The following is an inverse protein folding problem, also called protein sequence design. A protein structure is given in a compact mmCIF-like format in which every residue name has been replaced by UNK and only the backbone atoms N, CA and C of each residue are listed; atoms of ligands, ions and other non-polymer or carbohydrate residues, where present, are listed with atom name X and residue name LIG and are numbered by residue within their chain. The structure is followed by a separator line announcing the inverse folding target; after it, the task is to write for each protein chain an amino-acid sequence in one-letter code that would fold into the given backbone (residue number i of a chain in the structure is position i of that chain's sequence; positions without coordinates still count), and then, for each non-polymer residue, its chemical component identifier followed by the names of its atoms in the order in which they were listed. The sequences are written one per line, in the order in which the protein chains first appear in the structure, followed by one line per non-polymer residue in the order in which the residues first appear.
data_IF_967956783597
#
_entry.id   IF_967956783597
#
_cell.length_a   1.000
_cell.length_b   1.000
_cell.length_c   1.000
_cell.angle_alpha   90.00
_cell.angle_beta   90.00
_cell.angle_gamma   90.00
#
_symmetry.space_group_name_H-M   'P 1'
#
loop_
_entity.id
_entity.type
_entity.pdbx_description
1 polymer ?
#
# COMPACT_ATOMS: atom_id res chain seq x y z
N UNK A 1 13.37 11.12 1.18
CA UNK A 1 13.78 10.08 0.62
C UNK A 1 12.88 8.88 1.43
N UNK A 2 12.00 8.99 2.24
CA UNK A 2 11.24 7.73 2.61
C UNK A 2 10.08 7.85 1.48
N UNK A 3 9.41 8.76 1.64
CA UNK A 3 8.46 8.61 0.74
C UNK A 3 8.78 8.49 -1.01
N UNK A 4 10.03 9.33 -1.16
CA UNK A 4 10.46 8.60 -3.04
C UNK A 4 10.55 7.57 -3.01
N UNK A 5 11.36 6.68 -1.74
CA UNK A 5 11.23 5.35 -1.91
C UNK A 5 10.65 4.10 -2.14
N UNK A 6 9.43 4.66 -1.31
CA UNK A 6 8.06 3.78 -1.20
C UNK A 6 6.99 4.21 -2.60
N UNK A 7 6.64 5.46 -2.53
CA UNK A 7 6.79 5.78 -4.35
C UNK A 7 7.60 4.82 -5.16
N UNK A 8 8.47 4.76 -5.56
CA UNK A 8 9.51 4.08 -6.34
C UNK A 8 9.55 2.57 -5.94
N UNK A 9 8.69 2.13 -5.09
CA UNK A 9 8.57 0.72 -5.06
C UNK A 9 7.59 0.00 -5.64
N UNK A 10 6.54 0.75 -5.61
CA UNK A 10 5.14 1.09 -6.48
C UNK A 10 5.20 1.23 -7.45
N UNK A 11 6.25 1.22 -8.44
CA UNK A 11 6.64 0.83 -9.86
C UNK A 11 7.23 -0.15 -9.73
N UNK A 12 8.43 -0.26 -8.92
CA UNK A 12 9.42 -1.63 -9.25
C UNK A 12 8.97 -2.66 -8.79
N UNK A 13 7.95 -2.91 -7.74
CA UNK A 13 7.32 -3.86 -7.04
C UNK A 13 5.95 -4.01 -7.17
N UNK A 14 5.47 -3.75 -7.82
CA UNK A 14 3.92 -3.45 -7.83
C UNK A 14 2.73 -5.03 -7.24
N UNK A 15 3.78 -6.14 -7.58
CA UNK A 15 3.14 -7.22 -6.63
C UNK A 15 2.96 -7.08 -5.33
N UNK A 16 4.37 -6.23 -4.75
CA UNK A 16 3.95 -6.62 -3.23
C UNK A 16 3.90 -5.36 -2.45
N UNK A 17 3.67 -3.91 -3.31
CA UNK A 17 3.25 -2.48 -2.64
C UNK A 17 2.59 -1.30 -3.85
N UNK A 18 1.87 -0.66 -3.21
CA UNK A 18 0.50 -0.39 -3.49
C UNK A 18 -0.20 1.16 -3.40
N UNK A 19 -0.04 2.23 -4.06
CA UNK A 19 -0.93 3.19 -3.95
C UNK A 19 -2.06 3.20 -3.11
N UNK A 20 -2.94 2.21 -3.42
CA UNK A 20 -4.58 1.77 -3.20
C UNK A 20 -3.99 0.69 -2.01
N UNK A 21 -2.97 0.49 -0.89
CA UNK A 21 -2.87 0.10 0.46
C UNK A 21 -2.35 0.91 1.01
N UNK A 22 -1.83 0.23 2.47
CA UNK A 22 -1.64 0.94 3.38
C UNK A 22 -0.62 1.47 3.32
N UNK A 23 -0.22 2.10 4.61
CA UNK A 23 1.75 2.63 5.07
C UNK A 23 1.83 2.56 6.41
N UNK A 24 2.86 2.46 7.12
CA UNK A 24 3.65 2.62 8.12
C UNK A 24 4.64 3.52 8.44
N UNK A 25 4.94 4.12 9.11
CA UNK A 25 6.17 5.17 8.97
C UNK A 25 6.72 5.06 10.70
N UNK A 26 8.33 4.90 10.66
CA UNK A 26 8.66 5.08 11.64
C UNK A 26 9.90 6.26 11.61
N UNK A 27 10.42 7.39 11.90
CA UNK A 27 10.91 8.47 12.04
C UNK A 27 11.74 9.18 13.41
N UNK A 28 12.75 8.84 13.21
CA UNK A 28 13.82 9.11 14.26
C UNK A 28 14.43 10.48 14.47
N UNK A 29 14.06 11.28 14.73
CA UNK A 29 14.65 12.67 14.49
C UNK A 29 16.04 13.03 15.74
N UNK A 30 17.02 13.05 14.84
CA UNK A 30 18.67 13.19 15.27
C UNK A 30 18.66 14.46 16.35
N UNK A 31 17.66 15.59 16.26
CA UNK A 31 17.83 16.86 16.93
C UNK A 31 17.33 16.44 18.41
N UNK A 32 15.89 15.89 18.51
CA UNK A 32 15.05 15.90 19.88
C UNK A 32 15.29 14.17 20.22
N UNK A 33 16.46 13.08 19.46
CA UNK A 33 16.75 12.21 19.98
C UNK A 33 15.25 10.94 19.90
N UNK A 34 14.05 11.80 19.36
CA UNK A 34 13.12 11.12 19.37
C UNK A 34 12.64 9.89 18.42
N UNK A 35 11.62 9.47 18.81
CA UNK A 35 11.39 8.41 17.50
C UNK A 35 9.66 8.79 17.75
N UNK A 36 9.01 8.86 16.24
CA UNK A 36 8.06 9.27 16.11
C UNK A 36 7.31 8.15 14.97
N UNK A 37 5.82 7.88 15.31
CA UNK A 37 5.25 7.14 14.03
C UNK A 37 4.33 7.66 13.56
N UNK A 38 3.74 7.04 12.21
CA UNK A 38 2.21 7.59 11.71
C UNK A 38 1.89 6.21 11.30
N UNK A 39 1.09 5.97 11.22
CA UNK A 39 -0.11 4.85 11.20
C UNK A 39 -1.20 5.49 9.48
N UNK A 40 -0.41 5.03 8.29
CA UNK A 40 -1.61 5.35 7.42
C UNK A 40 -2.23 3.76 7.16
N UNK A 41 -2.71 3.11 7.86
CA UNK A 41 -3.49 2.12 7.49
C UNK A 41 -5.16 2.59 7.43
N UNK A 42 -5.51 2.31 5.88
CA UNK A 42 -6.78 2.67 5.70
C UNK A 42 -8.25 2.55 6.63
N UNK A 43 -8.89 2.89 6.91
CA UNK A 43 -9.94 2.84 7.33
C UNK A 43 -11.28 1.72 6.96
N UNK A 44 -11.75 0.59 7.80
CA UNK A 44 -12.41 0.10 7.72
C UNK A 44 -13.99 0.65 7.55
N UNK A 45 -14.74 0.09 6.77
CA UNK A 45 -16.51 0.64 6.68
C UNK A 45 -16.94 0.45 8.12
N UNK A 46 -17.45 1.67 9.15
CA UNK A 46 -17.87 1.39 10.24
C UNK A 46 -19.17 0.36 10.29
N UNK A 47 -19.72 0.01 9.04
CA UNK A 47 -21.50 -0.59 9.41
C UNK A 47 -20.77 -2.05 9.04
N UNK A 48 -19.43 -2.11 8.59
CA UNK A 48 -18.93 -3.55 9.02
C UNK A 48 -18.68 -4.61 9.91
N UNK A 49 -19.76 -5.07 10.98
CA UNK A 49 -18.97 -5.82 12.05
C UNK A 49 -18.26 -6.91 11.77
N UNK A 50 -18.39 -7.55 12.40
CA UNK A 50 -17.78 -8.94 12.51
C UNK A 50 -18.19 -10.26 12.40
N UNK A 51 -19.37 -9.53 13.04
CA UNK A 51 -20.82 -10.87 12.62
C UNK A 51 -21.11 -10.44 11.27
N UNK A 52 -21.04 -9.79 10.28
CA UNK A 52 -21.67 -9.36 9.20
C UNK A 52 -20.27 -9.96 8.19
N UNK A 53 -19.30 -9.84 8.70
CA UNK A 53 -18.69 -10.07 7.58
C UNK A 53 -18.18 -11.83 7.96
N UNK A 54 -18.55 -12.58 8.87
CA UNK A 54 -18.61 -13.69 9.40
C UNK A 54 -20.08 -14.49 8.65
N UNK A 55 -20.96 -13.64 8.25
CA UNK A 55 -22.21 -14.25 7.82
C UNK A 55 -21.79 -13.85 6.28
N UNK A 56 -21.33 -13.00 5.62
CA UNK A 56 -20.96 -12.84 4.17
C UNK A 56 -19.81 -13.80 3.97
N UNK A 57 -19.00 -14.34 4.30
CA UNK A 57 -18.17 -15.28 4.05
C UNK A 57 -18.74 -17.26 4.63
N UNK A 58 -19.84 -17.01 5.17
CA UNK A 58 -20.34 -18.45 5.81
C UNK A 58 -19.29 -19.20 6.80
N UNK A 59 -19.24 -18.14 7.13
CA UNK A 59 -18.13 -18.74 9.07
C UNK A 59 -18.60 -18.67 9.78
N UNK A 60 -18.66 -19.57 10.59
CA UNK A 60 -19.44 -20.17 12.14
C UNK A 60 -18.71 -19.07 13.31
N UNK A 61 -19.59 -18.79 14.07
CA UNK A 61 -19.52 -17.85 15.00
C UNK A 61 -18.34 -18.57 16.44
N UNK A 62 -17.56 -17.99 16.58
CA UNK A 62 -16.29 -18.55 17.08
C UNK A 62 -15.47 -19.29 16.72
N UNK A 63 -15.33 -19.67 15.19
CA UNK A 63 -14.41 -20.49 14.37
C UNK A 63 -12.86 -19.88 14.35
N UNK A 64 -11.91 -20.47 14.06
CA UNK A 64 -10.79 -19.74 14.07
C UNK A 64 -10.46 -19.66 12.63
N UNK A 65 -11.02 -18.97 11.80
CA UNK A 65 -11.21 -18.49 10.53
C UNK A 65 -10.57 -17.43 10.16
N UNK A 66 -9.24 -17.05 9.03
CA UNK A 66 -9.06 -15.73 7.97
C UNK A 66 -10.11 -15.33 7.21
N UNK A 67 -9.95 -14.52 7.11
CA UNK A 67 -10.26 -13.56 5.59
C UNK A 67 -9.95 -14.36 4.20
N UNK A 68 -10.78 -14.50 3.60
CA UNK A 68 -9.59 -14.89 2.08
C UNK A 68 -9.01 -13.80 2.04
N UNK A 69 -7.84 -14.03 1.06
CA UNK A 69 -6.76 -13.05 0.52
C UNK A 69 -7.55 -12.08 -0.50
N UNK A 70 -8.19 -12.73 -1.73
CA UNK A 70 -8.87 -11.82 -2.25
C UNK A 70 -10.02 -11.80 -2.45
N UNK A 71 -10.66 -11.42 -0.92
CA UNK A 71 -11.88 -11.09 -1.15
C UNK A 71 -12.17 -9.79 -1.03
N UNK A 72 -13.60 -9.02 -1.54
CA UNK A 72 -13.30 -7.54 -1.62
C UNK A 72 -13.56 -7.62 -0.10
N UNK A 73 -14.23 -7.90 0.88
CA UNK A 73 -14.21 -7.30 2.22
C UNK A 73 -13.31 -7.00 3.00
N UNK A 74 -11.70 -7.65 2.75
CA UNK A 74 -10.30 -7.28 2.88
C UNK A 74 -9.79 -5.95 2.34
N UNK A 75 -10.47 -5.18 1.36
CA UNK A 75 -10.22 -4.26 0.96
C UNK A 75 -10.84 -2.88 1.98
N UNK A 76 -9.69 -1.88 1.86
CA UNK A 76 -9.66 -0.73 3.17
C UNK A 76 -9.43 0.58 2.46
N UNK A 77 -10.43 1.46 3.19
CA UNK A 77 -9.65 3.15 2.01
C UNK A 77 -8.00 3.19 2.38
N UNK A 78 -7.92 3.38 0.81
CA UNK A 78 -6.15 3.67 0.83
C UNK A 78 -5.87 4.90 1.59
N UNK A 79 -4.78 4.22 2.23
CA UNK A 79 -4.30 5.07 3.41
C UNK A 79 -2.56 5.27 2.60
N UNK A 80 -2.39 4.57 2.02
CA UNK A 80 -0.59 5.08 1.95
C UNK A 80 -0.79 6.67 1.13
N UNK A 81 -1.21 7.10 -0.05
CA UNK A 81 -1.32 8.45 -0.98
C UNK A 81 -1.05 9.74 0.27
N UNK A 82 -2.56 9.33 1.15
CA UNK A 82 -2.39 10.04 2.84
C UNK A 82 -1.33 10.20 3.50
N UNK A 83 -0.84 9.11 3.88
CA UNK A 83 0.44 8.90 4.62
C UNK A 83 1.62 9.68 4.13
N UNK A 84 1.86 9.23 2.58
CA UNK A 84 3.12 9.71 2.26
C UNK A 84 2.99 11.65 2.28
N UNK A 85 1.76 12.46 2.10
CA UNK A 85 1.83 13.78 2.24
C UNK A 85 1.96 13.83 3.86
N UNK A 86 0.95 12.93 4.78
CA UNK A 86 1.36 13.54 6.17
C UNK A 86 2.31 13.31 6.51
N UNK A 87 3.55 12.26 6.36
CA UNK A 87 5.15 12.24 6.35
C UNK A 87 5.90 13.11 5.85
N UNK A 88 5.18 14.03 4.79
CA UNK A 88 6.73 14.39 4.38
C UNK A 88 5.90 16.26 5.48
N UNK A 89 4.45 16.49 4.70
CA UNK A 89 4.11 17.46 6.03
C UNK A 89 4.72 17.12 7.40
N UNK A 90 4.65 16.54 8.53
CA UNK A 90 4.86 16.31 9.83
C UNK A 90 6.80 16.41 10.18
N UNK A 91 7.28 15.60 9.10
CA UNK A 91 8.68 15.50 9.22
C UNK A 91 9.59 15.39 8.30
N UNK A 92 9.14 16.29 7.27
CA UNK A 92 9.87 16.70 6.35
C UNK A 92 10.77 18.08 6.53
N UNK A 93 11.87 18.48 5.99
CA UNK A 93 12.96 19.28 6.10
C UNK A 93 12.26 20.86 5.37
N UNK A 94 10.90 20.46 4.62
CA UNK A 94 10.67 21.70 4.25
C UNK A 94 11.47 22.38 2.89
N UNK A 95 12.46 21.65 2.45
CA UNK A 95 13.44 22.11 1.63
C UNK A 95 13.00 21.25 -0.09
N UNK A 96 12.07 20.27 0.23
CA UNK A 96 11.64 20.06 -1.37
C UNK A 96 10.37 20.01 -0.98
N UNK A 97 9.46 20.09 -2.06
CA UNK A 97 7.88 19.73 -2.54
C UNK A 97 7.98 18.46 -2.91
N UNK A 98 6.65 18.16 -2.75
CA UNK A 98 6.14 16.53 -2.50
C UNK A 98 6.50 16.23 -3.97
N UNK A 99 6.13 17.05 -4.88
CA UNK A 99 6.52 16.87 -6.47
C UNK A 99 7.95 16.73 -6.97
N UNK A 100 9.12 17.30 -6.26
CA UNK A 100 10.38 17.21 -6.18
C UNK A 100 10.54 15.56 -5.30
N UNK A 101 9.92 15.71 -4.57
CA UNK A 101 10.26 14.06 -3.71
C UNK A 101 9.42 12.76 -4.92
N UNK A 102 8.79 13.18 -5.79
CA UNK A 102 8.16 12.09 -6.30
C UNK A 102 8.66 11.49 -7.75
N UNK A 103 9.41 13.02 -7.86
CA UNK A 103 9.46 13.15 -9.34
C UNK A 103 10.52 11.58 -9.58
N UNK A 104 11.99 11.07 -9.14
CA UNK A 104 12.41 10.07 -9.00
C UNK A 104 11.12 8.63 -9.55
N UNK A 105 10.23 8.89 -8.88
CA UNK A 105 8.97 7.71 -9.51
C UNK A 105 8.32 8.20 -10.58
N UNK A 106 8.02 8.94 -10.70
CA UNK A 106 7.70 9.49 -12.14
C UNK A 106 8.26 9.13 -12.96
N UNK A 107 9.75 9.61 -13.31
CA UNK A 107 10.59 9.35 -14.22
C UNK A 107 10.66 7.85 -14.51
N UNK A 108 10.91 6.89 -13.36
CA UNK A 108 11.04 5.29 -13.85
C UNK A 108 9.38 5.00 -14.19
N UNK A 109 8.01 5.65 -13.92
CA UNK A 109 7.21 5.52 -14.80
C UNK A 109 6.68 6.00 -16.21
N UNK A 110 7.92 7.04 -16.55
CA UNK A 110 7.23 7.69 -18.14
C UNK A 110 8.22 6.91 -18.79
N UNK A 111 9.74 6.91 -18.16
CA UNK A 111 11.08 6.29 -18.76
C UNK A 111 10.99 4.59 -18.83
N UNK A 112 10.60 3.89 -18.08
CA UNK A 112 10.98 2.76 -17.41
C UNK A 112 12.07 2.51 -16.72
N UNK A 113 11.81 1.07 -16.35
CA UNK A 113 13.57 0.77 -15.63
C UNK A 113 13.54 -0.70 -15.45
N UNK A 114 15.10 -1.03 -15.41
CA UNK A 114 15.55 -2.32 -15.72
C UNK A 114 15.01 -3.40 -14.81
N UNK A 115 14.07 -4.27 -14.94
CA UNK A 115 13.39 -5.06 -14.44
C UNK A 115 14.27 -6.76 -14.51
N UNK A 116 14.23 -7.26 -13.40
CA UNK A 116 14.76 -9.32 -13.24
C UNK A 116 14.10 -9.30 -13.95
N UNK A 117 14.14 -10.62 -14.31
CA UNK A 117 13.57 -11.78 -14.79
C UNK A 117 12.59 -12.46 -13.47
N UNK A 118 13.15 -12.53 -12.23
CA UNK A 118 12.43 -13.29 -11.39
C UNK A 118 11.03 -11.96 -11.34
N UNK A 119 11.31 -10.97 -10.79
CA UNK A 119 10.12 -9.97 -11.14
C UNK A 119 9.28 -9.84 -12.15
N UNK A 120 9.68 -9.80 -13.42
CA UNK A 120 8.77 -9.66 -14.09
C UNK A 120 8.06 -10.99 -14.42
N UNK A 121 8.17 -12.11 -14.09
CA UNK A 121 7.56 -13.58 -14.06
C UNK A 121 6.23 -13.26 -12.74
N UNK A 122 6.80 -12.83 -11.54
CA UNK A 122 6.32 -12.17 -10.31
C UNK A 122 4.68 -11.57 -10.89
N UNK A 123 5.00 -10.09 -11.22
CA UNK A 123 4.18 -9.88 -11.95
C UNK A 123 3.48 -10.00 -12.74
N UNK A 124 3.59 -11.09 -13.70
CA UNK A 124 2.75 -11.44 -15.01
C UNK A 124 2.26 -12.72 -14.52
N UNK A 125 2.28 -13.53 -13.34
CA UNK A 125 1.43 -14.08 -12.48
C UNK A 125 0.19 -13.94 -11.59
N UNK A 126 0.85 -12.82 -11.27
CA UNK A 126 -0.65 -11.79 -10.92
C UNK A 126 -1.58 -11.48 -11.14
N UNK A 127 -1.10 -10.91 -12.47
CA UNK A 127 -1.99 -10.24 -13.52
C UNK A 127 -2.88 -11.46 -14.01
N UNK A 128 -2.01 -12.87 -14.42
CA UNK A 128 -2.82 -13.93 -15.07
C UNK A 128 -3.68 -14.17 -13.86
N UNK A 129 -3.40 -14.12 -12.58
CA UNK A 129 -4.40 -14.71 -11.47
C UNK A 129 -5.19 -14.04 -11.36
N UNK A 130 -5.59 -12.56 -11.27
CA UNK A 130 -6.40 -11.67 -11.37
C UNK A 130 -7.18 -12.02 -12.38
N UNK A 131 -6.78 -11.67 -13.65
CA UNK A 131 -7.49 -12.19 -15.57
C UNK A 131 -8.53 -13.37 -14.78
N UNK A 132 -8.04 -14.31 -13.93
CA UNK A 132 -8.35 -15.74 -13.82
C UNK A 132 -9.56 -15.20 -13.00
N UNK A 133 -9.90 -14.83 -11.97
CA UNK A 133 -10.83 -14.48 -10.91
C UNK A 133 -11.58 -13.83 -11.32
N UNK A 134 -11.80 -12.51 -12.48
CA UNK A 134 -12.58 -11.27 -12.76
C UNK A 134 -13.06 -11.76 -13.98
N UNK A 135 -13.60 -12.69 -14.41
CA UNK A 135 -14.29 -13.35 -15.77
C UNK A 135 -15.16 -11.76 -15.72
N UNK A 136 -14.83 -11.29 -17.07
CA UNK A 136 -15.72 -10.08 -17.68
C UNK A 136 -14.83 -8.70 -17.73
N UNK A 137 -13.12 -9.04 -17.34
CA UNK A 137 -12.71 -7.74 -18.07
C UNK A 137 -12.82 -7.75 -19.18
#
# INVERSE_FOLDING_TARGET
LLVCAAASLNITEPGSTGIGGDMFCLFYDAKTKKVHSLNGSGRYPGAATLEEVRQKLNIDPGADASMPFLSALAATTPGAAAGWVDTVEKFGSGKLSLEQILQPAIEMGENGFPVSELSSRSVSFGYLLLWTIMPGG
#
